data_IF_433496545714
#
_entry.id   IF_433496545714
#
_cell.length_a   1.000
_cell.length_b   1.000
_cell.length_c   1.000
_cell.angle_alpha   90.00
_cell.angle_beta   90.00
_cell.angle_gamma   90.00
#
_symmetry.space_group_name_H-M   'P 1'
#
loop_
_entity.id
_entity.type
_entity.pdbx_description
1 polymer ?
#
# COMPACT_ATOMS: atom_id res chain seq x y z
N UNK A 1 -25.39 16.26 18.47
CA UNK A 1 -24.63 15.32 18.06
C UNK A 1 -24.78 14.50 17.16
N UNK A 2 -25.20 14.39 15.77
CA UNK A 2 -25.38 13.86 14.60
C UNK A 2 -24.42 12.68 14.46
N UNK A 3 -24.29 11.19 14.05
CA UNK A 3 -23.62 10.23 14.18
C UNK A 3 -23.45 10.12 12.41
N UNK A 4 -22.42 10.55 11.84
CA UNK A 4 -22.10 10.42 10.51
C UNK A 4 -22.76 9.36 10.26
N UNK A 5 -23.19 9.17 8.87
CA UNK A 5 -23.78 7.88 8.26
C UNK A 5 -22.38 6.93 7.73
N UNK A 6 -22.04 5.66 7.96
CA UNK A 6 -21.28 5.05 7.97
C UNK A 6 -21.24 4.73 6.18
N UNK A 7 -19.86 5.45 6.22
CA UNK A 7 -19.57 5.52 4.52
C UNK A 7 -18.81 3.84 4.73
N UNK A 8 -19.59 3.57 3.00
CA UNK A 8 -19.04 2.30 2.29
C UNK A 8 -17.89 1.89 2.26
N UNK A 9 -17.16 1.56 3.94
CA UNK A 9 -15.89 1.20 4.40
C UNK A 9 -15.23 0.36 3.42
N UNK A 10 -14.68 0.32 2.28
CA UNK A 10 -14.29 -0.94 1.93
C UNK A 10 -13.27 -1.59 2.86
N UNK A 11 -12.91 -2.73 3.17
CA UNK A 11 -12.65 -3.67 4.41
C UNK A 11 -11.25 -3.29 4.95
N UNK A 12 -10.23 -2.65 3.90
CA UNK A 12 -8.77 -2.33 4.07
C UNK A 12 -8.53 -0.66 4.33
N UNK A 13 -9.59 0.26 4.30
CA UNK A 13 -9.33 1.39 4.83
C UNK A 13 -9.08 1.95 6.32
N UNK A 14 -7.31 2.33 5.79
CA UNK A 14 -6.89 2.66 6.88
C UNK A 14 -6.45 4.36 8.03
N UNK A 15 -7.89 4.92 7.17
CA UNK A 15 -7.95 6.31 7.09
C UNK A 15 -8.37 6.76 8.74
N UNK A 16 -8.10 6.25 9.86
CA UNK A 16 -8.63 6.62 11.12
C UNK A 16 -7.16 6.47 12.51
N UNK A 17 -8.19 7.37 13.47
CA UNK A 17 -6.65 7.20 14.34
C UNK A 17 -6.06 5.91 14.95
N UNK A 18 -4.80 5.69 15.38
CA UNK A 18 -4.51 4.55 15.57
C UNK A 18 -5.01 3.40 16.53
N UNK A 19 -5.58 4.06 17.58
CA UNK A 19 -6.41 3.57 18.70
C UNK A 19 -8.03 3.00 18.45
N UNK A 20 -8.36 3.63 17.63
CA UNK A 20 -9.60 3.29 16.81
C UNK A 20 -9.83 2.27 15.58
N UNK A 21 -8.91 1.98 15.23
CA UNK A 21 -8.69 0.52 14.56
C UNK A 21 -8.33 -0.73 15.26
N UNK A 22 -9.86 -1.76 15.24
CA UNK A 22 -9.98 -2.63 15.55
C UNK A 22 -9.06 -3.89 15.20
N UNK A 23 -8.44 -4.28 15.92
CA UNK A 23 -7.01 -5.17 15.62
C UNK A 23 -7.62 -6.22 14.63
N UNK A 24 -8.87 -6.32 14.36
CA UNK A 24 -8.72 -7.30 13.24
C UNK A 24 -8.36 -6.55 11.96
N UNK A 25 -8.79 -5.55 11.99
CA UNK A 25 -8.87 -4.77 10.57
C UNK A 25 -7.56 -4.13 10.46
N UNK A 26 -6.44 -4.31 11.62
CA UNK A 26 -5.43 -4.28 11.15
C UNK A 26 -4.76 -4.97 11.00
N UNK A 27 -4.83 -6.05 11.53
CA UNK A 27 -4.43 -7.73 10.97
C UNK A 27 -5.15 -7.94 8.96
N UNK A 28 -5.85 -7.72 8.98
CA UNK A 28 -6.38 -7.77 7.49
C UNK A 28 -5.37 -6.47 7.01
N UNK A 29 -5.39 -5.73 7.34
CA UNK A 29 -4.88 -4.46 6.41
C UNK A 29 -3.60 -4.05 6.44
N UNK A 30 -2.45 -5.48 7.36
CA UNK A 30 -1.19 -5.66 7.00
C UNK A 30 -1.45 -6.98 6.17
N UNK A 31 -2.37 -8.03 6.54
CA UNK A 31 -2.34 -9.03 5.39
C UNK A 31 -2.73 -8.90 3.96
N UNK A 32 -3.60 -7.69 3.86
CA UNK A 32 -3.53 -7.31 1.98
C UNK A 32 -2.25 -6.11 1.49
N UNK A 33 -2.06 -5.64 2.83
CA UNK A 33 -1.70 -4.44 2.30
C UNK A 33 0.33 -4.95 1.88
N UNK A 34 0.50 -5.93 2.48
CA UNK A 34 1.90 -6.07 2.82
C UNK A 34 2.15 -7.85 2.63
N UNK A 35 1.59 -8.44 3.32
CA UNK A 35 2.11 -10.17 3.70
C UNK A 35 1.61 -10.46 2.16
N UNK A 36 0.31 -10.32 1.67
CA UNK A 36 -0.01 -10.76 0.74
C UNK A 36 1.01 -11.10 -0.95
N UNK A 37 1.25 -9.47 -0.93
CA UNK A 37 1.92 -9.52 -1.97
C UNK A 37 3.64 -10.15 -1.89
N UNK A 38 3.67 -10.07 -0.62
CA UNK A 38 5.61 -11.03 -0.14
C UNK A 38 5.05 -12.19 -0.66
N UNK A 39 4.39 -12.86 -0.29
CA UNK A 39 3.76 -14.40 -0.23
C UNK A 39 3.70 -14.26 -1.90
N UNK A 40 3.05 -14.16 -2.69
CA UNK A 40 2.45 -14.17 -3.97
C UNK A 40 4.01 -13.63 -4.87
N UNK A 41 5.04 -12.51 -4.49
CA UNK A 41 6.28 -12.46 -5.02
C UNK A 41 6.96 -13.85 -4.81
N UNK A 42 7.47 -13.94 -2.79
CA UNK A 42 7.90 -15.31 -2.94
C UNK A 42 7.66 -16.83 -3.30
N UNK A 43 6.37 -17.27 -3.65
CA UNK A 43 6.00 -17.78 -4.51
C UNK A 43 6.25 -18.14 -6.44
N UNK A 44 6.54 -16.81 -6.47
CA UNK A 44 6.88 -16.99 -8.11
C UNK A 44 7.76 -16.78 -8.52
N UNK A 45 9.31 -16.05 -7.22
CA UNK A 45 10.33 -16.35 -7.97
C UNK A 45 10.81 -17.60 -8.45
N UNK A 46 11.04 -18.75 -7.32
CA UNK A 46 11.39 -20.10 -7.88
C UNK A 46 10.91 -20.59 -9.56
N UNK A 47 9.71 -20.12 -9.76
CA UNK A 47 9.22 -20.53 -11.62
C UNK A 47 9.69 -19.50 -12.49
N UNK A 48 10.15 -18.30 -12.15
CA UNK A 48 10.70 -17.19 -12.75
C UNK A 48 12.35 -17.54 -12.61
N UNK A 49 13.48 -18.14 -11.73
CA UNK A 49 14.56 -18.25 -12.39
C UNK A 49 14.71 -19.17 -13.12
N UNK A 50 13.86 -20.57 -12.85
CA UNK A 50 13.70 -21.62 -13.58
C UNK A 50 13.56 -20.99 -15.46
N UNK A 51 12.40 -20.12 -15.34
CA UNK A 51 12.77 -19.44 -16.40
C UNK A 51 13.74 -18.29 -17.04
N UNK A 52 14.59 -17.61 -16.07
CA UNK A 52 15.25 -17.63 -16.38
C UNK A 52 15.03 -15.43 -16.78
N UNK A 53 13.62 -15.45 -16.51
CA UNK A 53 13.49 -14.15 -16.85
C UNK A 53 12.22 -13.94 -15.79
N UNK A 54 12.02 -12.50 -15.61
CA UNK A 54 10.78 -11.95 -14.71
C UNK A 54 10.53 -10.76 -14.72
N UNK A 55 9.34 -10.29 -14.04
CA UNK A 55 9.20 -8.56 -13.56
C UNK A 55 8.24 -8.81 -12.21
N UNK A 56 8.66 -8.25 -10.95
CA UNK A 56 7.79 -8.09 -9.87
C UNK A 56 7.14 -6.94 -9.52
N UNK A 57 6.43 -6.38 -10.05
CA UNK A 57 5.78 -5.02 -9.17
C UNK A 57 4.79 -4.95 -8.59
N UNK A 58 5.43 -4.33 -7.60
CA UNK A 58 4.94 -3.96 -6.22
C UNK A 58 4.17 -2.31 -6.06
N UNK A 59 2.89 -2.26 -6.24
CA UNK A 59 1.97 -1.40 -5.77
C UNK A 59 2.06 -0.84 -4.49
N UNK A 60 3.39 0.19 -4.44
CA UNK A 60 2.91 1.01 -2.75
C UNK A 60 1.94 1.69 -2.49
N UNK A 61 3.17 2.89 -1.53
CA UNK A 61 2.35 4.38 -1.93
C UNK A 61 3.64 5.69 -1.82
N UNK A 62 3.47 6.64 -1.53
CA UNK A 62 4.53 7.78 -1.53
C UNK A 62 4.26 7.92 0.09
N UNK A 63 2.99 7.48 0.85
CA UNK A 63 3.21 7.40 2.44
C UNK A 63 3.82 5.94 2.75
N UNK A 64 4.34 5.13 2.08
CA UNK A 64 5.47 4.17 2.64
C UNK A 64 6.73 4.95 2.49
N UNK A 65 7.30 6.01 2.29
CA UNK A 65 7.75 6.81 2.63
C UNK A 65 7.95 8.66 3.30
N UNK A 66 6.52 8.78 3.19
CA UNK A 66 6.42 10.18 4.04
C UNK A 66 4.93 9.71 4.74
N UNK A 67 4.88 8.85 6.04
CA UNK A 67 4.04 8.34 6.39
C UNK A 67 3.08 9.97 6.90
N UNK A 68 1.92 9.57 6.81
CA UNK A 68 0.88 10.72 7.65
C UNK A 68 0.05 10.26 8.56
N UNK A 69 -0.28 11.00 9.48
CA UNK A 69 -1.26 11.07 10.76
C UNK A 69 -3.15 10.29 9.90
N UNK A 70 -3.53 9.51 11.10
CA UNK A 70 -4.40 8.88 10.63
C UNK A 70 -3.88 7.66 9.58
N UNK A 71 -3.51 7.64 9.10
CA UNK A 71 -3.09 6.51 8.17
C UNK A 71 -1.79 5.70 8.59
N UNK A 72 -1.68 5.53 9.84
CA UNK A 72 -0.17 4.50 10.68
C UNK A 72 -0.13 3.58 10.06
N UNK A 73 -1.05 2.30 10.19
CA UNK A 73 -1.14 1.13 9.74
C UNK A 73 -0.82 0.85 8.25
N UNK A 74 -1.44 1.81 7.44
CA UNK A 74 -1.26 2.09 5.98
C UNK A 74 0.47 2.37 5.60
N UNK A 75 0.67 3.08 6.04
CA UNK A 75 1.79 3.80 5.93
C UNK A 75 3.05 2.48 6.09
N UNK A 76 3.20 2.05 7.60
CA UNK A 76 3.95 1.04 8.06
C UNK A 76 3.68 0.09 6.93
N UNK A 77 2.90 -0.35 6.48
CA UNK A 77 2.40 -1.99 5.53
C UNK A 77 3.54 -1.08 4.38
N UNK A 78 2.88 -0.16 3.85
CA UNK A 78 3.69 0.41 2.85
C UNK A 78 4.90 0.52 2.73
N UNK A 79 5.39 0.60 3.65
CA UNK A 79 7.00 0.89 4.07
C UNK A 79 7.51 -0.03 3.98
N UNK A 80 6.61 -1.25 4.70
CA UNK A 80 7.03 -2.89 4.74
C UNK A 80 7.40 -3.28 3.22
N UNK A 81 6.26 -3.15 2.70
CA UNK A 81 6.48 -3.43 1.09
C UNK A 81 8.01 -2.74 0.39
N UNK A 82 7.94 -1.80 0.54
CA UNK A 82 8.77 -0.88 -0.09
C UNK A 82 10.24 -1.37 0.32
N UNK A 83 10.35 -1.87 1.75
CA UNK A 83 12.01 -2.18 2.19
C UNK A 83 12.04 -3.58 1.47
N UNK A 84 10.76 -4.88 1.63
CA UNK A 84 10.67 -5.95 0.55
C UNK A 84 10.82 -5.97 -0.81
N UNK A 85 10.59 -4.91 -1.38
CA UNK A 85 11.03 -4.75 -2.78
C UNK A 85 12.56 -4.74 -2.89
N UNK A 86 13.27 -3.97 -2.03
CA UNK A 86 14.30 -3.38 -2.67
C UNK A 86 15.11 -4.59 -1.95
N UNK A 87 15.17 -5.51 -0.90
CA UNK A 87 15.39 -6.69 -0.27
C UNK A 87 15.99 -7.68 -1.61
N UNK A 88 14.45 -8.29 -2.39
CA UNK A 88 14.12 -8.98 -2.75
C UNK A 88 14.58 -8.80 -4.36
N UNK A 89 15.03 -7.48 -4.94
CA UNK A 89 15.60 -6.77 -6.14
C UNK A 89 16.93 -7.55 -5.87
N UNK A 90 18.02 -7.46 -4.71
CA UNK A 90 19.50 -7.87 -4.41
C UNK A 90 19.30 -9.54 -4.25
N UNK A 91 18.46 -9.78 -3.64
CA UNK A 91 18.75 -11.19 -3.48
C UNK A 91 18.38 -11.76 -4.92
N UNK A 92 17.73 -11.55 -6.13
CA UNK A 92 17.49 -11.54 -7.39
C UNK A 92 18.27 -11.10 -8.12
N UNK A 93 19.14 -10.71 -7.79
CA UNK A 93 19.87 -9.68 -8.87
C UNK A 93 21.28 -10.87 -9.71
N UNK A 94 21.34 -10.43 -10.77
CA UNK A 94 21.77 -11.81 -11.97
C UNK A 94 20.80 -13.18 -12.26
N UNK A 95 19.65 -12.76 -11.62
CA UNK A 95 18.91 -14.27 -11.85
C UNK A 95 17.87 -14.05 -13.31
N UNK A 96 18.14 -12.81 -13.70
CA UNK A 96 16.95 -12.19 -15.47
C UNK A 96 15.42 -11.81 -14.55
N UNK A 97 15.34 -11.66 -12.78
CA UNK A 97 14.33 -11.33 -12.92
C UNK A 97 14.65 -9.83 -12.15
N UNK A 98 13.51 -8.81 -12.46
CA UNK A 98 13.43 -7.69 -12.12
C UNK A 98 12.48 -7.07 -11.17
N UNK A 99 12.59 -6.48 -10.08
CA UNK A 99 11.48 -5.55 -9.17
C UNK A 99 11.48 -4.69 -8.87
N UNK A 100 10.33 -4.14 -9.16
CA UNK A 100 9.52 -2.39 -9.21
C UNK A 100 8.90 -1.95 -8.26
N UNK A 101 9.44 -1.20 -7.46
CA UNK A 101 8.28 -0.94 -6.30
C UNK A 101 7.98 0.55 -7.14
N UNK A 102 6.59 0.45 -7.17
CA UNK A 102 5.85 1.94 -7.95
C UNK A 102 5.57 2.26 -6.58
N UNK A 103 5.88 3.85 -6.53
CA UNK A 103 4.62 4.63 -4.88
C UNK A 103 4.06 5.69 -5.47
N UNK A 104 3.04 5.47 -6.03
CA UNK A 104 2.02 7.07 -6.45
C UNK A 104 1.74 7.93 -5.69
N UNK A 105 1.47 8.83 -5.85
CA UNK A 105 1.22 9.94 -5.18
C UNK A 105 -0.34 10.36 -4.64
N UNK A 106 -1.24 11.17 -4.35
CA UNK A 106 -2.71 10.77 -4.41
C UNK A 106 -2.49 11.08 -5.53
N UNK A 107 -3.77 10.34 -6.21
CA UNK A 107 -4.85 10.43 -7.60
C UNK A 107 -6.23 10.48 -6.67
N UNK A 108 -6.90 11.41 -8.06
CA UNK A 108 -8.25 11.61 -8.06
C UNK A 108 -8.96 9.91 -8.08
N UNK A 109 -9.25 8.54 -7.55
CA UNK A 109 -9.99 7.31 -7.47
C UNK A 109 -11.25 7.75 -6.84
N UNK A 110 -11.97 6.61 -6.87
CA UNK A 110 -13.42 6.00 -6.43
C UNK A 110 -13.35 5.65 -4.93
N UNK A 111 -11.81 5.10 -4.37
CA UNK A 111 -11.24 4.73 -3.15
C UNK A 111 -11.06 5.76 -2.48
N UNK A 112 -11.10 6.74 -2.69
CA UNK A 112 -11.07 8.23 -1.88
C UNK A 112 -12.34 8.00 -1.26
N UNK A 113 -12.19 7.88 0.17
CA UNK A 113 -13.46 8.39 1.29
C UNK A 113 -13.90 10.00 1.10
N UNK A 114 -14.84 10.92 1.67
CA UNK A 114 -14.89 11.65 1.85
C UNK A 114 -13.80 12.20 2.92
N UNK A 115 -13.31 11.83 4.02
CA UNK A 115 -12.41 12.10 4.86
C UNK A 115 -11.26 12.17 4.19
N UNK A 116 -10.96 10.82 3.35
CA UNK A 116 -9.49 11.30 2.78
C UNK A 116 -9.73 12.53 1.26
N UNK A 117 -10.92 12.98 0.85
CA UNK A 117 -10.90 14.10 0.19
C UNK A 117 -10.71 15.45 1.17
N UNK A 118 -11.59 15.44 2.18
CA UNK A 118 -10.93 16.40 3.27
C UNK A 118 -9.83 16.51 3.60
N UNK A 119 -9.40 15.40 4.40
CA UNK A 119 -7.41 15.18 4.30
C UNK A 119 -6.60 16.09 3.54
N UNK A 120 -6.92 15.66 2.18
CA UNK A 120 -6.11 16.05 0.52
C UNK A 120 -6.14 17.47 0.91
N UNK A 121 -7.63 17.72 0.75
CA UNK A 121 -7.84 19.55 0.55
C UNK A 121 -6.93 19.98 1.81
N UNK A 122 -7.16 19.75 3.16
CA UNK A 122 -6.78 20.52 4.25
C UNK A 122 -5.11 20.02 4.36
N UNK A 123 -4.69 19.51 3.89
CA UNK A 123 -3.16 19.41 3.77
C UNK A 123 -1.99 19.90 2.28
N UNK A 124 -3.57 20.26 1.69
CA UNK A 124 -2.78 21.26 0.07
C UNK A 124 -2.52 19.65 -0.40
N UNK A 125 -2.25 18.28 -0.39
CA UNK A 125 -1.72 17.67 -1.02
C UNK A 125 -2.70 17.36 -2.60
N UNK A 126 -1.90 17.59 -3.45
CA UNK A 126 -2.01 17.82 -4.56
C UNK A 126 -2.38 16.66 -5.25
N UNK A 127 -3.40 16.36 -5.96
CA UNK A 127 -4.04 15.21 -6.31
C UNK A 127 -4.35 15.28 -7.45
N UNK A 128 -4.00 14.26 -8.51
CA UNK A 128 -3.63 13.82 -9.95
C UNK A 128 -5.24 13.44 -10.01
N UNK A 129 -5.33 13.90 -11.49
CA UNK A 129 -6.57 12.89 -12.34
C UNK A 129 -6.22 12.01 -13.08
N UNK A 130 -6.82 11.21 -13.10
CA UNK A 130 -6.63 9.75 -13.70
C UNK A 130 -6.75 9.86 -15.33
N UNK A 131 -6.51 10.73 -15.77
CA UNK A 131 -5.61 11.22 -17.48
C UNK A 131 -4.40 10.84 -17.85
#
# INVERSE_FOLDING_TARGET
MSRAPAARTTPTTCSRPIEDQGTDRLRLGYAVNLIAPTVLSAAMVPQMRLRGDGQIVNIGSMMGAVPYPYFTACSSAKAGLKGFSQALRREVAGSGIAVTHVAPRAMRTPLNTEAIQRFMVATKMHADDPD
#
